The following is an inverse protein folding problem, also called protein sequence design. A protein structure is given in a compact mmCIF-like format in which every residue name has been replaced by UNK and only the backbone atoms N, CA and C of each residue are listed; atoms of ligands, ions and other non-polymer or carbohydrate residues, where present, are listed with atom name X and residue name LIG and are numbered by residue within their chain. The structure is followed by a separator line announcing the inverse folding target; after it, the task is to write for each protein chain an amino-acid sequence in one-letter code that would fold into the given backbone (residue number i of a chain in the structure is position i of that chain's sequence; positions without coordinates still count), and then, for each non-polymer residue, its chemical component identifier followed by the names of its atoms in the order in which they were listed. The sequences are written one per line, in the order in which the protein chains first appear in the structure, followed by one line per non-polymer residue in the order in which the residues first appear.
data_IF_239728188972
#
_entry.id   IF_239728188972
#
_cell.length_a   1.000
_cell.length_b   1.000
_cell.length_c   1.000
_cell.angle_alpha   90.00
_cell.angle_beta   90.00
_cell.angle_gamma   90.00
#
_symmetry.space_group_name_H-M   'P 1'
#
loop_
_entity.id
_entity.type
_entity.pdbx_description
1 polymer ?
#
# COMPACT_ATOMS: atom_id res chain seq x y z
N UNK A 1 -0.41 -3.07 -12.20
CA UNK A 1 0.58 -1.88 -12.58
C UNK A 1 0.66 -1.07 -10.96
N UNK A 2 1.66 -0.88 -10.83
CA UNK A 2 1.51 0.54 -9.51
C UNK A 2 1.07 1.71 -10.16
N UNK A 3 1.48 2.51 -8.64
CA UNK A 3 0.31 3.98 -8.49
C UNK A 3 0.95 4.64 -9.75
N UNK A 4 2.40 5.12 -9.90
CA UNK A 4 2.75 5.40 -10.51
C UNK A 4 2.82 4.87 -12.45
N UNK A 5 2.77 3.88 -12.75
CA UNK A 5 2.34 3.65 -14.12
C UNK A 5 0.78 3.51 -14.32
N UNK A 6 -0.07 3.56 -13.64
CA UNK A 6 -1.38 3.67 -13.70
C UNK A 6 -1.60 5.24 -14.06
N UNK A 7 -0.80 6.20 -13.62
CA UNK A 7 -0.78 7.60 -13.33
C UNK A 7 -0.31 8.11 -14.99
N UNK A 8 0.50 7.44 -15.22
CA UNK A 8 1.88 7.83 -16.41
C UNK A 8 0.33 7.10 -17.80
N UNK A 9 0.03 6.05 -18.00
CA UNK A 9 -1.07 5.22 -18.44
C UNK A 9 -2.23 6.05 -18.59
N UNK A 10 -3.17 7.01 -17.73
CA UNK A 10 -4.12 8.01 -17.45
C UNK A 10 -4.12 9.02 -18.30
N UNK A 11 -2.39 9.77 -18.05
CA UNK A 11 -2.17 10.42 -18.86
C UNK A 11 -1.71 10.51 -20.00
N UNK A 12 -1.01 9.37 -20.75
CA UNK A 12 -0.89 8.91 -21.89
C UNK A 12 -2.57 8.77 -22.56
N UNK A 13 -3.87 8.73 -22.47
CA UNK A 13 -5.21 7.94 -22.61
C UNK A 13 -4.99 6.48 -22.80
N UNK A 14 -4.03 5.66 -22.44
CA UNK A 14 -4.05 4.51 -22.06
C UNK A 14 -4.97 3.77 -21.78
N UNK A 15 -5.36 4.74 -20.29
CA UNK A 15 -6.42 4.50 -19.62
C UNK A 15 -7.44 5.16 -19.47
N UNK A 16 -8.77 4.81 -19.21
CA UNK A 16 -9.75 6.27 -19.56
C UNK A 16 -9.71 6.63 -17.75
N UNK A 17 -9.28 5.75 -16.95
CA UNK A 17 -9.36 6.16 -15.33
C UNK A 17 -8.33 5.35 -14.86
N UNK A 18 -8.24 5.75 -13.30
CA UNK A 18 -7.01 4.17 -12.54
C UNK A 18 -7.57 4.57 -11.18
N UNK A 19 -7.49 3.67 -10.59
CA UNK A 19 -7.34 3.63 -9.32
C UNK A 19 -6.15 3.75 -8.59
N UNK A 20 -5.41 4.47 -7.56
CA UNK A 20 -4.27 4.51 -7.40
C UNK A 20 -4.20 4.83 -5.48
N UNK A 21 -3.20 3.72 -5.08
CA UNK A 21 -3.08 4.22 -3.75
C UNK A 21 -1.62 4.90 -3.51
N UNK A 22 -1.96 6.10 -2.53
CA UNK A 22 -1.21 7.14 -2.28
C UNK A 22 -1.18 8.62 -2.99
N UNK A 23 -0.75 9.59 -2.91
CA UNK A 23 -0.65 10.93 -3.51
C UNK A 23 -0.23 11.22 -4.73
N UNK A 24 -0.26 11.77 -5.69
CA UNK A 24 -0.18 12.27 -6.85
C UNK A 24 -0.52 13.77 -6.93
N UNK A 25 0.70 14.65 -7.88
CA UNK A 25 0.20 16.08 -7.51
C UNK A 25 -0.02 16.08 -9.33
N UNK A 26 -0.17 15.53 -10.22
CA UNK A 26 -0.03 15.80 -11.96
C UNK A 26 -1.36 16.81 -11.84
N UNK A 27 -1.16 17.69 -12.49
CA UNK A 27 -1.99 18.69 -12.62
C UNK A 27 -3.09 18.98 -13.82
N UNK A 28 -2.63 17.89 -14.48
CA UNK A 28 -3.62 17.67 -15.85
C UNK A 28 -4.70 16.17 -14.86
N UNK A 29 -4.43 15.69 -14.13
CA UNK A 29 -5.37 14.83 -13.30
C UNK A 29 -6.62 15.45 -12.65
N UNK A 30 -8.07 15.07 -12.40
CA UNK A 30 -8.78 14.75 -11.52
C UNK A 30 -8.72 13.99 -10.95
N UNK A 31 -8.52 14.10 -9.48
CA UNK A 31 -8.31 13.42 -8.87
C UNK A 31 -9.18 13.25 -7.25
N UNK A 32 -9.66 12.20 -7.43
CA UNK A 32 -11.09 12.35 -6.10
C UNK A 32 -11.06 11.43 -5.32
N UNK A 33 -10.93 11.57 -3.98
CA UNK A 33 -11.10 11.03 -3.18
C UNK A 33 -12.00 10.06 -2.90
N UNK A 34 -11.68 8.48 -2.77
CA UNK A 34 -12.94 7.37 -2.70
C UNK A 34 -12.85 6.54 -1.26
N UNK A 35 -11.63 6.76 -0.73
CA UNK A 35 -11.80 5.53 0.55
C UNK A 35 -10.72 5.59 1.21
N UNK A 36 -10.88 5.47 2.54
CA UNK A 36 -9.64 5.66 3.75
C UNK A 36 -9.28 3.77 3.75
N UNK A 37 -8.00 3.83 3.58
CA UNK A 37 -6.84 2.48 4.04
C UNK A 37 -5.99 2.97 5.12
N UNK A 38 -5.20 1.66 5.46
CA UNK A 38 -4.57 1.86 6.51
C UNK A 38 -3.46 0.71 6.33
N UNK A 39 -1.92 0.99 6.17
CA UNK A 39 -1.42 -0.18 6.10
C UNK A 39 -0.54 -0.85 7.02
N UNK A 40 -1.04 -2.17 7.27
CA UNK A 40 0.01 -2.71 7.89
C UNK A 40 1.03 -3.60 8.01
N UNK A 41 2.04 -3.00 8.71
CA UNK A 41 3.06 -4.30 9.42
C UNK A 41 2.86 -5.71 9.70
N UNK A 42 3.65 -6.33 9.16
CA UNK A 42 3.12 -8.07 8.96
C UNK A 42 4.02 -8.81 9.37
N UNK A 43 4.21 -9.76 10.38
CA UNK A 43 4.78 -11.04 10.01
C UNK A 43 4.70 -12.10 9.95
N UNK A 44 5.26 -13.41 9.94
CA UNK A 44 5.22 -14.42 10.11
C UNK A 44 4.91 -15.01 11.54
N UNK A 45 3.97 -15.74 12.14
CA UNK A 45 3.72 -16.30 13.41
C UNK A 45 4.72 -16.72 14.13
N UNK A 46 6.05 -17.34 12.82
CA UNK A 46 7.17 -17.81 14.07
C UNK A 46 8.35 -16.50 13.81
N UNK A 47 7.94 -15.49 13.74
CA UNK A 47 8.73 -14.62 13.51
C UNK A 47 8.57 -13.60 15.05
N UNK A 48 10.01 -13.55 15.72
CA UNK A 48 10.35 -13.12 17.05
C UNK A 48 9.77 -12.00 17.43
N UNK A 49 8.97 -11.02 16.63
CA UNK A 49 8.16 -9.94 16.88
C UNK A 49 6.29 -9.96 16.92
N UNK A 50 6.17 -11.37 16.62
CA UNK A 50 4.70 -11.82 16.28
C UNK A 50 4.54 -12.00 17.96
N UNK A 51 4.89 -12.37 18.57
CA UNK A 51 4.67 -11.95 20.74
C UNK A 51 4.44 -10.75 20.95
N UNK A 52 5.31 -9.64 20.39
CA UNK A 52 5.37 -8.44 20.88
C UNK A 52 3.73 -7.54 21.11
N UNK A 53 3.57 -6.90 22.05
CA UNK A 53 2.65 -5.98 22.23
C UNK A 53 2.54 -4.94 21.52
N UNK A 54 3.74 -4.08 21.18
CA UNK A 54 4.09 -3.05 20.90
C UNK A 54 5.55 -2.78 20.06
N UNK A 55 5.88 -2.58 18.64
CA UNK A 55 6.96 -2.69 18.34
C UNK A 55 7.27 -1.21 17.76
N UNK A 56 8.61 -1.56 18.81
CA UNK A 56 9.39 -0.16 18.86
C UNK A 56 10.38 -0.08 17.51
N UNK A 57 10.76 1.27 17.90
CA UNK A 57 12.03 1.95 16.66
C UNK A 57 13.18 0.68 16.53
N UNK A 58 13.59 0.17 17.75
CA UNK A 58 14.82 -0.85 18.10
C UNK A 58 14.30 -1.90 17.14
N UNK A 59 13.31 -1.95 17.41
CA UNK A 59 12.59 -3.48 16.75
C UNK A 59 12.71 -3.74 15.31
N UNK A 60 12.00 -2.60 14.82
CA UNK A 60 11.91 -2.35 13.21
C UNK A 60 13.62 -2.24 12.54
N UNK A 61 14.51 -1.08 13.60
CA UNK A 61 15.97 -1.18 12.49
C UNK A 61 16.75 -2.98 12.55
N UNK A 62 16.25 -3.70 13.80
CA UNK A 62 16.70 -5.13 13.94
C UNK A 62 16.06 -6.35 13.08
N UNK A 63 14.81 -5.91 12.64
CA UNK A 63 13.85 -6.58 11.68
C UNK A 63 14.61 -6.51 10.16
N UNK A 64 14.11 -7.65 9.24
CA UNK A 64 14.50 -7.50 7.60
C UNK A 64 12.94 -6.81 7.24
N UNK A 65 13.74 -5.81 6.08
CA UNK A 65 12.38 -5.44 5.69
C UNK A 65 12.16 -5.74 4.11
N UNK A 66 10.83 -6.27 3.81
CA UNK A 66 10.64 -6.80 2.37
C UNK A 66 9.25 -5.77 1.97
N UNK A 67 9.51 -5.26 1.04
CA UNK A 67 9.14 -3.83 0.72
C UNK A 67 8.33 -3.84 -1.20
N UNK A 68 7.51 -3.31 -1.35
CA UNK A 68 7.06 -2.85 -2.59
C UNK A 68 7.86 -2.38 -3.07
N UNK A 69 8.06 -2.12 -4.35
CA UNK A 69 8.64 -1.67 -5.44
C UNK A 69 8.60 -0.15 -5.62
N UNK A 70 9.44 0.62 -5.81
CA UNK A 70 9.52 2.26 -6.73
C UNK A 70 8.50 1.89 -7.68
N UNK A 71 7.77 3.69 -7.44
CA UNK A 71 6.84 3.70 -7.59
C UNK A 71 5.12 3.51 -7.03
N UNK A 72 5.32 2.29 -6.18
CA UNK A 72 3.82 1.32 -5.36
C UNK A 72 3.81 3.14 -4.69
N UNK A 73 2.34 3.30 -4.23
CA UNK A 73 1.82 4.27 -3.54
C UNK A 73 1.88 3.50 -1.96
N UNK A 74 1.83 1.84 -1.87
CA UNK A 74 1.77 1.21 -0.81
C UNK A 74 3.43 1.60 0.03
N UNK A 75 4.60 1.70 -1.44
CA UNK A 75 5.97 1.88 -0.60
C UNK A 75 5.65 3.45 -0.44
N UNK A 76 5.21 4.47 -0.96
CA UNK A 76 5.10 5.48 -0.92
C UNK A 76 5.10 6.01 0.88
N UNK A 77 3.84 5.78 1.15
CA UNK A 77 2.96 5.41 2.67
C UNK A 77 3.82 5.08 3.53
N UNK A 78 5.11 3.89 3.12
CA UNK A 78 5.83 3.37 4.15
C UNK A 78 6.87 4.30 4.68
N UNK A 79 7.26 4.72 3.43
CA UNK A 79 8.52 6.15 3.24
C UNK A 79 8.64 6.69 4.43
N UNK A 80 6.93 7.62 3.99
CA UNK A 80 6.41 8.01 4.53
C UNK A 80 6.31 8.09 6.28
N UNK A 81 5.46 7.04 6.37
CA UNK A 81 5.75 7.12 8.21
C UNK A 81 6.78 6.38 8.34
N UNK A 82 8.15 6.07 7.88
CA UNK A 82 9.06 5.44 8.72
C UNK A 82 10.26 6.76 7.90
N UNK A 83 9.75 8.14 7.98
CA UNK A 83 10.44 8.92 7.59
C UNK A 83 11.81 9.07 9.13
N UNK A 84 12.93 9.84 8.68
CA UNK A 84 13.88 9.28 10.18
C UNK A 84 14.16 8.20 10.25
N UNK A 85 13.86 6.88 9.89
CA UNK A 85 14.18 5.76 10.37
C UNK A 85 14.57 5.11 9.47
N UNK A 86 14.13 5.16 8.23
CA UNK A 86 14.33 4.41 6.60
C UNK A 86 15.58 3.99 6.46
N UNK A 87 16.61 5.38 6.24
CA UNK A 87 17.83 5.17 6.30
C UNK A 87 18.58 3.90 6.95
N UNK A 88 18.04 3.55 8.09
CA UNK A 88 18.66 2.76 9.31
C UNK A 88 18.28 1.88 9.13
N UNK A 89 16.99 1.74 8.24
CA UNK A 89 16.50 -0.02 8.42
C UNK A 89 17.47 -0.55 7.17
N UNK A 90 17.21 -2.28 7.58
CA UNK A 90 17.68 -3.30 7.03
C UNK A 90 16.90 -3.61 5.68
N UNK A 91 16.85 -3.01 4.84
CA UNK A 91 15.46 -3.44 3.56
C UNK A 91 16.22 -4.67 2.87
N UNK A 92 15.84 -6.12 3.38
CA UNK A 92 16.34 -7.16 2.76
C UNK A 92 15.93 -7.42 1.23
N UNK A 93 14.28 -7.60 0.62
CA UNK A 93 13.60 -7.51 -0.68
C UNK A 93 13.27 -6.43 -0.70
N UNK A 94 12.88 -5.96 -2.18
CA UNK A 94 12.33 -5.17 -2.69
C UNK A 94 11.49 -6.13 -3.88
N UNK A 95 10.08 -6.47 -3.71
CA UNK A 95 8.93 -7.41 -4.45
C UNK A 95 7.99 -6.50 -5.39
N UNK A 96 7.72 -6.57 -6.42
CA UNK A 96 6.69 -7.02 -6.49
C UNK A 96 5.25 -7.25 -6.60
N UNK A 97 4.09 -6.74 -6.47
CA UNK A 97 3.32 -7.52 -6.13
C UNK A 97 3.04 -7.75 -4.37
N UNK A 98 1.64 -7.93 -4.38
CA UNK A 98 1.15 -8.12 -2.88
C UNK A 98 1.19 -9.58 -2.53
N UNK A 99 1.11 -10.95 -3.00
CA UNK A 99 1.21 -11.85 -3.02
C UNK A 99 2.66 -12.32 -2.75
N UNK A 100 3.54 -11.55 -3.42
CA UNK A 100 5.25 -11.91 -3.43
C UNK A 100 5.65 -12.09 -1.94
N UNK A 101 5.54 -10.71 -1.46
CA UNK A 101 5.49 -10.10 -0.20
C UNK A 101 5.03 -11.04 0.90
N UNK A 102 3.83 -11.08 0.57
CA UNK A 102 3.42 -12.43 1.82
C UNK A 102 3.90 -13.52 1.64
N UNK A 103 3.99 -14.35 0.14
CA UNK A 103 4.73 -15.24 0.59
C UNK A 103 6.31 -14.97 0.55
N UNK A 104 7.05 -14.21 0.96
CA UNK A 104 8.56 -14.12 1.56
C UNK A 104 8.21 -13.71 3.34
N UNK A 105 7.31 -13.04 3.85
CA UNK A 105 7.14 -13.03 4.90
C UNK A 105 6.14 -14.40 5.52
N UNK A 106 5.43 -15.20 4.74
CA UNK A 106 4.97 -16.50 5.45
C UNK A 106 5.82 -17.50 5.40
N UNK A 107 7.18 -17.34 4.78
CA UNK A 107 8.33 -18.20 4.88
C UNK A 107 9.48 -17.51 5.77
N UNK A 108 8.77 -16.61 6.85
CA UNK A 108 9.95 -15.63 8.31
C UNK A 108 10.98 -15.14 7.33
N UNK A 109 10.99 -14.69 6.15
CA UNK A 109 12.53 -14.12 5.44
C UNK A 109 12.59 -12.72 5.99
N UNK A 110 11.74 -11.62 6.55
CA UNK A 110 11.27 -10.66 6.86
C UNK A 110 10.06 -10.41 7.61
N UNK A 111 9.61 -9.03 7.52
CA UNK A 111 8.33 -8.21 8.35
C UNK A 111 8.33 -7.36 6.71
N UNK A 112 7.12 -7.28 6.51
CA UNK A 112 6.45 -6.80 5.21
C UNK A 112 5.19 -5.44 5.75
N UNK A 113 4.88 -4.92 5.17
CA UNK A 113 4.23 -3.37 4.61
C UNK A 113 2.80 -3.53 4.00
N UNK A 114 1.68 -3.95 3.91
CA UNK A 114 0.83 -3.55 2.95
C UNK A 114 -0.80 -3.11 3.56
N UNK A 115 -1.83 -3.00 2.33
CA UNK A 115 -2.73 -2.90 2.79
C UNK A 115 -3.70 -3.71 4.11
N UNK A 116 -4.17 -3.34 4.84
CA UNK A 116 -4.99 -3.94 5.86
C UNK A 116 -6.25 -4.96 4.76
N UNK A 117 -6.37 -4.23 3.50
CA UNK A 117 -7.38 -4.91 2.87
C UNK A 117 -6.99 -6.18 2.25
N UNK A 118 -5.77 -6.37 1.99
CA UNK A 118 -5.03 -7.24 1.24
C UNK A 118 -4.61 -8.44 2.30
N UNK A 119 -4.16 -8.44 3.66
CA UNK A 119 -4.24 -8.79 4.95
C UNK A 119 -5.09 -9.53 5.31
N UNK A 120 -6.30 -9.18 5.21
CA UNK A 120 -7.82 -9.06 6.39
C UNK A 120 -7.93 -10.91 6.10
N UNK A 121 -8.14 -11.96 5.34
CA UNK A 121 -7.64 -13.24 4.96
C UNK A 121 -6.81 -13.81 6.59
N UNK A 122 -5.14 -13.44 5.61
CA UNK A 122 -4.11 -14.01 5.76
C UNK A 122 -4.18 -13.59 7.79
N UNK A 123 -5.04 -13.00 8.06
CA UNK A 123 -5.10 -12.28 9.29
C UNK A 123 -6.03 -13.19 10.16
N UNK A 124 -7.12 -13.37 9.74
CA UNK A 124 -8.04 -14.72 9.83
C UNK A 124 -7.74 -16.20 10.05
N UNK A 125 -7.14 -16.67 9.33
CA UNK A 125 -6.45 -17.63 8.98
C UNK A 125 -5.12 -17.84 9.60
N UNK A 126 -4.73 -16.97 10.63
CA UNK A 126 -3.18 -16.91 11.39
C UNK A 126 -2.02 -16.96 10.82
N UNK A 127 -1.82 -17.12 9.41
CA UNK A 127 -1.07 -17.50 8.62
C UNK A 127 0.16 -16.34 8.72
N UNK A 128 -0.92 -15.01 8.85
CA UNK A 128 0.23 -13.82 9.41
C UNK A 128 0.01 -12.80 10.29
N UNK A 129 0.92 -12.43 11.43
CA UNK A 129 0.30 -11.94 12.08
C UNK A 129 0.58 -10.25 12.16
N UNK A 130 -0.21 -9.09 12.79
CA UNK A 130 -0.33 -7.89 12.38
C UNK A 130 0.66 -7.07 13.65
N UNK A 131 1.79 -6.45 13.26
CA UNK A 131 2.34 -5.75 14.46
C UNK A 131 1.87 -4.43 14.68
N UNK A 132 1.78 -3.96 15.83
CA UNK A 132 1.39 -2.65 16.48
C UNK A 132 2.54 -1.92 16.55
N UNK A 133 2.24 -0.63 15.52
CA UNK A 133 3.83 0.15 15.79
C UNK A 133 2.33 1.86 16.00
N UNK A 134 2.40 1.57 17.00
CA UNK A 134 1.95 2.92 17.30
C UNK A 134 2.49 4.36 17.44
N UNK A 135 3.28 4.83 17.04
CA UNK A 135 3.95 5.92 16.55
C UNK A 135 4.30 6.90 15.31
N UNK A 136 4.08 5.25 14.67
CA UNK A 136 4.00 5.93 13.11
C UNK A 136 3.05 5.83 12.17
N UNK A 137 2.42 6.79 11.59
CA UNK A 137 0.85 7.29 11.09
C UNK A 137 1.25 6.63 9.38
N UNK A 138 0.07 5.12 9.51
CA UNK A 138 0.19 4.11 8.38
C UNK A 138 -1.08 4.31 7.26
N UNK A 139 -1.57 5.16 7.87
CA UNK A 139 -2.99 5.35 7.53
C UNK A 139 -2.94 6.03 5.85
N UNK A 140 -3.68 5.96 4.76
CA UNK A 140 -3.41 6.67 3.68
C UNK A 140 -5.18 6.92 2.59
N UNK A 141 -5.25 7.63 1.84
CA UNK A 141 -5.99 7.89 0.88
C UNK A 141 -6.20 6.84 -0.73
N UNK A 142 -7.14 5.80 -1.03
CA UNK A 142 -7.30 5.45 -2.04
C UNK A 142 -7.83 6.53 -2.89
N UNK A 143 -7.19 6.86 -4.38
CA UNK A 143 -8.47 7.59 -5.51
C UNK A 143 -8.48 6.94 -6.63
N UNK A 144 -9.76 7.51 -7.09
CA UNK A 144 -10.05 7.57 -8.50
C UNK A 144 -9.21 8.72 -9.76
N UNK A 145 -8.36 8.12 -10.19
CA UNK A 145 -7.83 9.62 -11.35
C UNK A 145 -8.68 9.89 -12.67
N UNK A 146 -8.42 10.50 -13.57
CA UNK A 146 -8.83 10.65 -15.14
C UNK A 146 -8.37 11.95 -14.96
N UNK A 147 -8.02 11.67 -16.53
CA UNK A 147 -7.50 13.12 -17.39
C UNK A 147 -8.67 13.63 -17.11
N UNK A 148 -8.12 15.75 -16.94
CA UNK A 148 -8.96 16.86 -16.79
C UNK A 148 -9.48 16.60 -18.43
N UNK A 149 -9.26 16.63 -19.43
CA UNK A 149 -9.87 16.54 -20.69
C UNK A 149 -10.67 15.07 -20.97
N UNK A 150 -11.03 14.14 -20.09
CA UNK A 150 -11.23 12.96 -20.54
C UNK A 150 -13.03 13.49 -20.61
N UNK A 151 -13.61 13.15 -21.68
CA UNK A 151 -15.22 13.43 -21.81
C UNK A 151 -15.55 11.70 -20.74
N UNK A 152 -16.67 12.15 -20.33
CA UNK A 152 -17.54 11.25 -19.16
C UNK A 152 -19.12 10.50 -20.09
N UNK A 153 -18.45 9.35 -20.52
CA UNK A 153 -19.43 8.29 -21.24
C UNK A 153 -20.16 7.73 -20.16
N UNK A 154 -21.54 7.33 -20.92
CA UNK A 154 -22.36 6.79 -20.07
C UNK A 154 -21.97 5.32 -18.77
N UNK A 155 -20.70 4.94 -19.73
CA UNK A 155 -20.12 3.85 -19.18
C UNK A 155 -19.26 4.37 -17.87
N UNK A 156 -18.29 4.89 -18.14
CA UNK A 156 -17.57 5.37 -16.92
C UNK A 156 -18.43 6.37 -15.76
N UNK A 157 -19.47 7.06 -16.45
CA UNK A 157 -20.36 7.57 -15.58
C UNK A 157 -20.82 6.55 -14.43
N UNK A 158 -21.64 5.36 -15.01
CA UNK A 158 -22.06 4.04 -14.02
C UNK A 158 -21.00 3.59 -13.17
N UNK A 159 -19.89 3.40 -13.57
CA UNK A 159 -18.79 2.86 -12.69
C UNK A 159 -18.34 3.78 -11.85
N UNK A 160 -18.52 4.94 -12.12
CA UNK A 160 -18.16 6.01 -10.77
C UNK A 160 -19.37 6.20 -9.82
N UNK A 161 -20.75 5.95 -10.24
CA UNK A 161 -21.21 5.91 -9.25
C UNK A 161 -21.58 4.37 -8.72
N UNK A 162 -21.10 3.55 -8.99
CA UNK A 162 -20.59 1.68 -8.41
C UNK A 162 -19.78 2.09 -7.46
N UNK A 163 -18.57 2.80 -7.64
CA UNK A 163 -17.42 3.18 -7.18
C UNK A 163 -17.83 4.16 -5.57
N UNK A 164 -19.16 5.04 -6.27
CA UNK A 164 -19.69 6.09 -5.32
C UNK A 164 -20.30 5.07 -3.70
N UNK A 165 -21.27 4.20 -4.57
CA UNK A 165 -22.16 3.25 -3.23
C UNK A 165 -21.14 2.20 -2.82
N UNK A 166 -20.00 1.92 -3.01
CA UNK A 166 -19.28 1.02 -2.63
C UNK A 166 -18.19 1.42 -1.30
N UNK A 167 -18.62 2.56 -0.73
CA UNK A 167 -17.75 2.96 0.59
C UNK A 167 -18.76 2.50 1.62
#
# INVERSE_FOLDING_TARGET
YNTEQVVEKVLNYELDMGMIEGDTHQPQLNIIPWRDDELNLFCSPKHPLASKKKIDEKDLLNANGILREQGSGTRQTFERAMYGLLPKMNILLELRGTEAIKQAVKKNIGIGCLSRLSLKEDFGRSELVKLHVPDRDLSRKLYLIMHQRKHINDSLRNWLNICEYSG
#
